data_IF_988038629561
#
_entry.id   IF_988038629561
#
_cell.length_a   1.000
_cell.length_b   1.000
_cell.length_c   1.000
_cell.angle_alpha   90.00
_cell.angle_beta   90.00
_cell.angle_gamma   90.00
#
_symmetry.space_group_name_H-M   'P 1'
#
loop_
_entity.id
_entity.type
_entity.pdbx_description
1 polymer ?
#
# COMPACT_ATOMS: atom_id res chain seq x y z
N UNK A 1 10.06 -12.47 1.46
CA UNK A 1 10.81 -11.44 -0.09
C UNK A 1 12.65 -11.81 0.25
N UNK A 2 13.08 -11.65 -0.90
CA UNK A 2 14.38 -11.07 -1.13
C UNK A 2 14.48 -9.94 -0.97
N UNK A 3 15.98 -10.00 -0.62
CA UNK A 3 15.93 -8.22 -0.20
C UNK A 3 16.62 -7.54 -1.70
N UNK A 4 17.06 -8.54 -2.58
CA UNK A 4 17.62 -7.66 -3.76
C UNK A 4 16.00 -7.62 -4.56
N UNK A 5 14.77 -8.94 -4.51
CA UNK A 5 13.87 -8.30 -5.42
C UNK A 5 13.20 -7.13 -4.86
N UNK A 6 13.07 -6.81 -3.81
CA UNK A 6 12.58 -5.80 -2.91
C UNK A 6 13.76 -3.94 -3.85
N UNK A 7 14.42 -4.34 -3.73
CA UNK A 7 15.82 -3.48 -4.31
C UNK A 7 15.32 -3.18 -5.53
N UNK A 8 15.41 -4.16 -6.52
CA UNK A 8 15.39 -3.94 -7.74
C UNK A 8 13.83 -3.59 -8.28
N UNK A 9 12.91 -3.59 -7.25
CA UNK A 9 11.48 -3.55 -7.70
C UNK A 9 11.28 -1.33 -7.28
N UNK A 10 11.36 -1.55 -6.29
CA UNK A 10 11.99 0.31 -5.81
C UNK A 10 12.61 0.68 -6.77
N UNK A 11 13.82 -0.13 -7.34
CA UNK A 11 14.53 0.88 -8.36
C UNK A 11 13.31 1.10 -10.09
N UNK A 12 13.13 0.11 -10.01
CA UNK A 12 12.29 -0.11 -11.26
C UNK A 12 10.85 1.10 -10.82
N UNK A 13 10.35 1.47 -9.49
CA UNK A 13 9.22 2.31 -9.52
C UNK A 13 10.38 3.78 -9.64
N UNK A 14 11.04 4.20 -8.41
CA UNK A 14 12.02 5.23 -8.86
C UNK A 14 12.36 5.50 -10.34
N UNK A 15 12.64 4.51 -11.39
CA UNK A 15 12.73 5.22 -12.51
C UNK A 15 11.39 5.83 -13.08
N UNK A 16 10.33 4.85 -13.01
CA UNK A 16 8.93 5.45 -13.79
C UNK A 16 8.58 6.69 -13.35
N UNK A 17 8.39 6.97 -12.03
CA UNK A 17 8.63 8.20 -11.11
C UNK A 17 9.48 9.03 -11.46
N UNK A 18 10.37 8.79 -12.30
CA UNK A 18 11.93 10.12 -12.40
C UNK A 18 11.67 10.38 -11.06
N UNK A 19 11.74 9.77 -10.02
CA UNK A 19 11.84 10.61 -8.48
C UNK A 19 12.91 9.51 -7.57
N UNK A 20 13.48 9.92 -6.85
CA UNK A 20 14.32 9.06 -5.81
C UNK A 20 13.26 8.84 -4.66
N UNK A 21 12.97 7.75 -3.99
CA UNK A 21 11.66 7.60 -3.13
C UNK A 21 12.73 6.99 -2.14
N UNK A 22 14.00 6.83 -1.77
CA UNK A 22 15.10 6.07 -0.81
C UNK A 22 16.15 6.53 -0.94
N UNK A 23 16.75 7.31 -0.43
CA UNK A 23 18.19 6.97 -0.12
C UNK A 23 18.74 5.92 0.50
N UNK A 24 19.44 5.29 -0.41
CA UNK A 24 20.06 3.66 -0.03
C UNK A 24 21.64 4.22 0.58
N UNK A 25 22.57 4.40 1.94
CA UNK A 25 23.24 4.29 1.83
C UNK A 25 24.11 2.68 2.84
N UNK A 26 24.96 2.11 2.17
CA UNK A 26 25.35 1.09 2.19
C UNK A 26 25.08 0.39 3.81
N UNK A 27 24.75 0.88 4.71
CA UNK A 27 24.18 1.03 6.49
C UNK A 27 23.00 1.54 6.78
N UNK A 28 21.99 1.83 5.97
CA UNK A 28 20.37 2.33 5.99
C UNK A 28 19.88 2.86 4.89
N UNK A 29 18.76 2.85 5.20
CA UNK A 29 17.49 3.17 3.97
C UNK A 29 16.55 4.45 4.63
N UNK A 30 17.04 5.34 4.06
CA UNK A 30 15.96 6.39 4.40
C UNK A 30 15.29 6.69 3.35
N UNK A 31 14.07 7.26 3.55
CA UNK A 31 13.13 7.72 2.57
C UNK A 31 13.59 9.53 2.37
N UNK A 32 13.23 9.79 0.73
CA UNK A 32 13.32 11.44 0.53
C UNK A 32 12.15 12.07 0.83
N UNK A 33 12.45 13.59 0.95
CA UNK A 33 10.77 14.24 1.01
C UNK A 33 9.74 13.81 0.70
N UNK A 34 10.02 13.24 -1.14
CA UNK A 34 9.17 13.16 -2.12
C UNK A 34 8.84 11.90 -1.97
N UNK A 35 9.80 10.41 -1.15
CA UNK A 35 9.33 9.74 -1.10
C UNK A 35 8.35 9.36 -0.02
N UNK A 36 8.56 10.40 1.40
CA UNK A 36 7.42 9.96 1.83
C UNK A 36 6.19 10.84 1.95
N UNK A 37 5.84 11.84 1.28
CA UNK A 37 4.10 12.16 0.37
C UNK A 37 4.11 10.85 -0.39
N UNK A 38 5.26 10.33 -1.23
CA UNK A 38 4.59 9.00 -2.47
C UNK A 38 4.11 8.00 -1.48
N UNK A 39 4.76 7.36 -0.28
CA UNK A 39 4.45 6.03 0.65
C UNK A 39 2.79 6.46 1.43
N UNK A 40 2.90 7.90 1.65
CA UNK A 40 1.38 8.23 2.37
C UNK A 40 0.48 8.18 1.36
N UNK A 41 0.46 8.47 -0.05
CA UNK A 41 -0.53 7.83 -0.98
C UNK A 41 -1.19 6.99 -1.14
N UNK A 42 0.62 6.28 -1.57
CA UNK A 42 0.12 4.83 -1.97
C UNK A 42 -0.49 4.11 -1.07
N UNK A 43 0.02 4.41 0.17
CA UNK A 43 -0.67 3.07 1.55
C UNK A 43 -2.55 3.74 1.41
N UNK A 44 -2.49 5.27 1.48
CA UNK A 44 -3.77 5.15 1.74
C UNK A 44 -4.84 4.54 0.59
N UNK A 45 -4.76 4.64 -0.88
CA UNK A 45 -5.26 4.31 -1.69
C UNK A 45 -4.61 2.35 -1.66
N UNK A 46 -3.71 1.54 -0.86
CA UNK A 46 -3.46 0.24 -0.97
C UNK A 46 -4.84 -0.18 0.36
N UNK A 47 -4.95 0.87 1.28
CA UNK A 47 -5.95 0.95 2.28
C UNK A 47 -7.09 1.03 1.62
N UNK A 48 -7.72 1.61 0.68
CA UNK A 48 -9.17 1.82 -0.34
C UNK A 48 -8.78 0.63 -1.03
N UNK A 49 -8.14 0.30 -1.44
CA UNK A 49 -8.71 -0.67 -2.69
C UNK A 49 -9.19 -2.40 -1.87
N UNK A 50 -9.20 -2.84 -0.63
CA UNK A 50 -9.90 -4.16 -0.15
C UNK A 50 -11.35 -3.06 -0.19
N UNK A 51 -11.36 -2.12 0.42
CA UNK A 51 -13.19 -1.11 0.44
C UNK A 51 -13.57 -1.20 -0.75
N UNK A 52 -13.07 -1.45 -2.21
CA UNK A 52 -13.27 -1.38 -3.42
C UNK A 52 -13.60 -2.85 -3.90
N UNK A 53 -12.71 -3.53 -3.44
CA UNK A 53 -13.08 -5.17 -3.57
C UNK A 53 -14.32 -5.69 -2.31
N UNK A 54 -14.46 -5.53 -1.66
CA UNK A 54 -15.70 -5.40 -1.05
C UNK A 54 -16.59 -5.50 -1.29
N UNK A 55 -16.71 -4.00 -1.80
CA UNK A 55 -17.57 -3.77 -2.32
C UNK A 55 -18.25 -4.44 -3.92
N UNK A 56 -17.42 -4.87 -4.55
CA UNK A 56 -17.63 -5.74 -6.04
C UNK A 56 -17.75 -7.30 -5.00
N UNK A 57 -17.26 -7.65 -4.16
CA UNK A 57 -17.80 -9.01 -4.00
C UNK A 57 -18.88 -8.99 -2.93
N UNK A 58 -19.35 -7.62 -2.61
CA UNK A 58 -20.76 -8.00 -1.52
C UNK A 58 -21.78 -7.78 -2.46
N UNK A 59 -21.41 -7.24 -4.22
CA UNK A 59 -22.51 -7.48 -5.52
C UNK A 59 -22.63 -8.79 -5.77
N UNK A 60 -21.73 -9.97 -5.44
CA UNK A 60 -21.34 -11.17 -5.60
C UNK A 60 -22.45 -12.80 -4.48
N UNK A 61 -21.91 -11.93 -3.38
CA UNK A 61 -21.91 -12.57 -2.33
C UNK A 61 -23.27 -12.58 -1.34
N UNK A 62 -24.02 -13.16 -1.93
CA UNK A 62 -25.62 -13.75 -1.19
C UNK A 62 -25.39 -13.94 0.07
N UNK A 63 -25.98 -12.73 0.90
CA UNK A 63 -24.96 -12.61 2.75
C UNK A 63 -25.99 -13.40 3.31
N UNK A 64 -25.01 -14.41 3.80
CA UNK A 64 -25.40 -15.64 4.59
C UNK A 64 -24.29 -15.59 5.84
N UNK A 65 -24.48 -14.96 7.22
CA UNK A 65 -23.90 -14.81 7.93
C UNK A 65 -24.39 -13.81 9.07
N UNK A 66 -24.24 -14.22 10.59
CA UNK A 66 -24.85 -13.40 11.64
C UNK A 66 -23.87 -11.87 11.66
N UNK A 67 -24.43 -10.90 11.59
CA UNK A 67 -23.89 -9.56 11.87
C UNK A 67 -24.49 -9.27 13.02
N UNK A 68 -23.81 -9.67 14.51
CA UNK A 68 -23.97 -8.81 15.75
C UNK A 68 -22.79 -7.04 15.50
N UNK A 69 -23.71 -6.44 15.24
CA UNK A 69 -23.14 -4.92 15.42
C UNK A 69 -23.43 -4.13 16.69
N UNK A 70 -22.38 -4.09 17.52
CA UNK A 70 -22.43 -3.73 19.29
C UNK A 70 -21.85 -2.34 19.18
N UNK A 71 -22.79 -1.65 19.04
CA UNK A 71 -22.86 -0.02 19.62
C UNK A 71 -22.50 0.36 21.27
N UNK A 72 -21.50 1.10 21.15
CA UNK A 72 -21.12 1.83 22.85
C UNK A 72 -21.73 3.33 22.46
N UNK A 73 -22.52 3.72 23.25
CA UNK A 73 -22.54 4.85 23.12
C UNK A 73 -21.60 6.45 23.48
#
# INVERSE_FOLDING_TARGET
MPKATASKIVGDLEGHLRVRLLNRTTRSVQFTKEGAIYYKRASAWLQQLPDIDDVFDSEHVKPRGRLAVHTSS
#
